data_IF_895588353953
#
_entry.id   IF_895588353953
#
_cell.length_a   1.000
_cell.length_b   1.000
_cell.length_c   1.000
_cell.angle_alpha   90.00
_cell.angle_beta   90.00
_cell.angle_gamma   90.00
#
_symmetry.space_group_name_H-M   'P 1'
#
loop_
_entity.id
_entity.type
_entity.pdbx_description
1 polymer ?
#
# COMPACT_ATOMS: atom_id res chain seq x y z
N UNK A 1 -25.98 -12.25 -29.16
CA UNK A 1 -25.31 -11.11 -28.16
C UNK A 1 -24.51 -12.51 -26.81
N UNK A 2 -23.36 -12.03 -27.06
CA UNK A 2 -22.91 -13.34 -26.00
C UNK A 2 -22.93 -12.25 -24.75
N UNK A 3 -22.85 -13.01 -23.79
CA UNK A 3 -23.10 -12.09 -22.32
C UNK A 3 -21.12 -12.32 -22.41
N UNK A 4 -20.91 -11.29 -21.56
CA UNK A 4 -19.22 -11.22 -20.99
C UNK A 4 -19.24 -11.87 -19.52
N UNK A 5 -18.12 -12.65 -19.34
CA UNK A 5 -18.02 -13.58 -18.19
C UNK A 5 -17.95 -12.33 -16.66
N UNK A 6 -18.29 -13.22 -15.79
CA UNK A 6 -18.73 -12.79 -14.29
C UNK A 6 -17.23 -12.83 -13.77
N UNK A 7 -17.06 -11.29 -13.25
CA UNK A 7 -15.87 -11.92 -12.46
C UNK A 7 -16.11 -11.54 -11.15
N UNK A 8 -14.97 -11.95 -10.40
CA UNK A 8 -15.07 -12.25 -8.87
C UNK A 8 -14.01 -11.28 -8.54
N UNK A 9 -14.55 -10.31 -8.24
CA UNK A 9 -13.92 -8.45 -7.12
C UNK A 9 -14.19 -8.89 -5.88
N UNK A 10 -12.74 -8.76 -5.07
CA UNK A 10 -12.83 -8.78 -3.42
C UNK A 10 -11.90 -7.54 -3.29
N UNK A 11 -12.90 -7.03 -2.50
CA UNK A 11 -12.09 -5.77 -1.65
C UNK A 11 -12.54 -5.70 -0.54
N UNK A 12 -11.46 -5.68 0.67
CA UNK A 12 -11.77 -5.79 1.65
C UNK A 12 -10.68 -4.06 2.40
N UNK A 13 -11.40 -3.52 3.12
CA UNK A 13 -10.58 -2.27 3.45
C UNK A 13 -10.62 -2.71 5.17
N UNK A 14 -9.57 -2.01 5.96
CA UNK A 14 -9.35 -1.77 7.40
C UNK A 14 -10.50 -0.61 7.71
N UNK A 15 -11.84 -1.27 8.36
CA UNK A 15 -12.44 -0.07 8.80
C UNK A 15 -12.09 0.36 10.62
N UNK A 16 -11.24 1.43 11.01
CA UNK A 16 -10.83 1.20 11.92
C UNK A 16 -11.02 3.41 12.07
N UNK A 17 -12.16 3.62 11.76
CA UNK A 17 -12.64 4.87 12.10
C UNK A 17 -13.57 5.00 13.86
N UNK A 18 -12.66 4.47 14.52
CA UNK A 18 -13.08 4.55 15.97
C UNK A 18 -13.53 5.79 16.34
N UNK A 19 -14.43 6.50 15.93
CA UNK A 19 -15.11 7.67 16.83
C UNK A 19 -15.66 6.98 18.00
N UNK A 20 -15.23 6.39 19.63
CA UNK A 20 -15.79 6.54 20.18
C UNK A 20 -15.53 7.84 21.34
N UNK A 21 -16.54 8.84 21.12
CA UNK A 21 -16.13 10.00 21.97
C UNK A 21 -16.82 9.37 23.70
N UNK A 22 -15.42 9.15 24.26
CA UNK A 22 -15.88 8.61 25.96
C UNK A 22 -15.92 10.30 26.52
N UNK A 23 -17.04 10.54 26.86
CA UNK A 23 -17.27 11.97 27.88
C UNK A 23 -16.73 11.07 29.40
N UNK A 24 -15.78 11.74 29.76
CA UNK A 24 -15.82 11.44 31.36
C UNK A 24 -15.57 13.00 31.83
N UNK A 25 -16.11 13.60 32.96
CA UNK A 25 -15.20 14.36 33.94
C UNK A 25 -14.80 14.74 34.67
N UNK A 26 -13.69 14.88 34.20
CA UNK A 26 -12.61 15.28 35.83
C UNK A 26 -12.14 16.99 35.79
N UNK A 27 -13.59 17.45 36.82
CA UNK A 27 -12.71 19.03 37.42
C UNK A 27 -11.84 18.52 38.82
N UNK A 28 -10.81 19.18 39.36
CA UNK A 28 -9.70 19.12 40.00
C UNK A 28 -9.04 18.24 39.83
N UNK A 29 -7.47 18.70 39.63
CA UNK A 29 -6.26 19.14 39.81
C UNK A 29 -5.24 19.85 38.66
N UNK A 30 -5.79 21.21 38.93
CA UNK A 30 -5.36 21.88 37.46
C UNK A 30 -3.87 22.95 38.52
N UNK A 31 -3.85 22.48 39.63
CA UNK A 31 -2.30 23.40 40.47
C UNK A 31 -1.20 23.05 40.50
N UNK A 32 -0.91 21.38 40.64
CA UNK A 32 0.58 20.99 41.21
C UNK A 32 1.63 20.69 39.52
N UNK A 33 0.50 20.43 38.58
CA UNK A 33 2.06 19.56 37.49
C UNK A 33 2.60 21.08 36.84
N UNK A 34 2.09 22.26 36.80
CA UNK A 34 2.43 23.32 36.11
C UNK A 34 3.89 24.20 36.59
N UNK A 35 4.30 23.94 37.22
CA UNK A 35 5.69 24.66 38.40
C UNK A 35 6.64 23.10 37.54
N UNK A 36 6.43 21.80 37.91
CA UNK A 36 7.54 20.87 37.24
C UNK A 36 8.36 20.81 35.60
N UNK A 37 6.89 21.20 34.94
CA UNK A 37 7.30 21.40 33.65
C UNK A 37 7.94 22.14 32.63
N UNK A 38 7.85 23.26 33.71
CA UNK A 38 8.96 24.70 33.12
C UNK A 38 10.63 24.55 33.15
N UNK A 39 11.15 23.24 33.51
CA UNK A 39 12.75 23.35 34.11
C UNK A 39 13.23 22.16 33.38
N UNK A 40 12.36 21.14 31.76
CA UNK A 40 13.29 20.43 31.06
C UNK A 40 13.11 20.71 29.75
N UNK A 41 12.91 22.10 29.19
CA UNK A 41 13.12 22.66 28.11
C UNK A 41 14.79 22.72 27.99
N UNK A 42 15.35 21.31 27.32
CA UNK A 42 16.94 21.69 26.36
C UNK A 42 16.89 19.93 26.48
N UNK A 43 16.80 19.24 25.53
CA UNK A 43 17.41 18.31 25.13
C UNK A 43 16.08 17.61 24.22
N UNK A 44 17.26 16.99 23.09
CA UNK A 44 16.55 16.86 21.58
C UNK A 44 15.83 15.86 21.46
N UNK A 45 14.42 15.82 21.02
CA UNK A 45 14.35 14.29 20.67
C UNK A 45 12.78 15.09 19.60
N UNK A 46 12.83 15.44 18.27
CA UNK A 46 11.62 15.59 17.78
C UNK A 46 10.91 13.91 16.97
N UNK A 47 10.34 13.61 18.20
CA UNK A 47 9.42 12.59 18.51
C UNK A 47 8.50 12.80 17.34
N UNK A 48 8.32 11.92 15.70
CA UNK A 48 7.91 12.21 14.81
C UNK A 48 6.24 11.85 15.31
N UNK A 49 5.22 12.91 14.82
CA UNK A 49 4.06 13.04 15.40
C UNK A 49 3.54 12.65 14.43
N UNK A 50 2.78 11.24 14.61
CA UNK A 50 1.70 10.54 13.89
C UNK A 50 0.60 11.38 13.17
N UNK A 51 0.98 11.81 12.20
CA UNK A 51 -0.32 12.31 11.32
C UNK A 51 -1.08 11.32 11.25
N UNK A 52 -2.49 11.17 11.82
CA UNK A 52 -3.39 11.18 11.40
C UNK A 52 -3.78 11.24 9.58
N UNK A 53 -3.47 9.95 8.56
CA UNK A 53 -3.26 10.18 7.79
C UNK A 53 -4.73 9.22 7.26
N UNK A 54 -6.10 10.05 7.24
CA UNK A 54 -7.13 9.20 6.25
C UNK A 54 -6.61 8.76 4.98
N UNK A 55 -6.75 7.24 4.75
CA UNK A 55 -5.92 6.30 3.88
C UNK A 55 -6.08 6.30 3.02
N UNK A 56 -6.75 7.41 1.90
CA UNK A 56 -6.13 7.41 0.26
C UNK A 56 -5.44 8.56 0.46
N UNK A 57 -4.27 8.14 -0.93
CA UNK A 57 -3.38 8.91 -1.66
C UNK A 57 -4.76 9.65 -2.01
N UNK A 58 -5.24 10.98 -1.19
CA UNK A 58 -6.01 12.20 -1.93
C UNK A 58 -5.00 12.66 -3.27
N UNK A 59 -5.90 13.11 -4.27
CA UNK A 59 -4.58 13.86 -5.98
C UNK A 59 -4.43 15.22 -4.82
N UNK A 60 -3.25 15.36 -5.59
CA UNK A 60 -2.63 16.70 -4.99
C UNK A 60 -3.60 17.84 -4.57
N UNK A 61 -3.96 18.43 -3.83
CA UNK A 61 -4.73 19.76 -3.51
C UNK A 61 -4.08 20.87 -3.10
N UNK A 62 -3.94 22.02 -4.05
CA UNK A 62 -4.43 22.33 -4.88
C UNK A 62 -3.42 20.93 -6.35
N UNK A 63 -4.43 20.59 -7.31
CA UNK A 63 -3.46 19.95 -8.19
C UNK A 63 -2.13 20.56 -9.18
N UNK A 64 -0.88 19.80 -9.09
CA UNK A 64 0.01 20.25 -9.51
C UNK A 64 0.18 19.68 -11.03
N UNK A 65 0.46 20.77 -11.91
CA UNK A 65 0.78 20.58 -13.17
C UNK A 65 2.14 20.52 -13.52
N UNK A 66 2.30 19.57 -14.08
CA UNK A 66 4.14 19.01 -14.46
C UNK A 66 4.39 19.19 -16.19
N UNK A 67 5.60 20.03 -16.50
CA UNK A 67 6.13 19.89 -17.76
C UNK A 67 6.97 18.32 -17.79
N UNK A 68 7.03 18.54 -19.10
CA UNK A 68 7.46 17.10 -19.60
C UNK A 68 9.20 17.04 -19.30
N UNK A 69 9.70 18.05 -19.08
CA UNK A 69 11.30 18.18 -18.35
C UNK A 69 11.31 17.85 -16.66
N UNK A 70 10.06 17.67 -16.12
CA UNK A 70 9.53 16.99 -14.86
C UNK A 70 9.25 15.25 -14.77
N UNK A 71 9.33 15.19 -16.15
CA UNK A 71 9.32 13.26 -16.24
C UNK A 71 9.91 12.67 -14.73
N UNK A 72 9.28 11.44 -14.81
CA UNK A 72 10.19 10.32 -13.45
C UNK A 72 11.30 10.31 -14.39
N UNK A 73 13.05 9.85 -13.80
CA UNK A 73 13.95 9.97 -13.87
C UNK A 73 14.17 8.26 -13.31
N UNK A 74 15.14 7.65 -14.22
CA UNK A 74 15.52 6.29 -13.64
C UNK A 74 16.55 6.55 -12.50
N UNK A 75 16.47 5.88 -11.60
CA UNK A 75 17.39 6.12 -10.58
C UNK A 75 18.10 4.80 -9.95
N UNK A 76 19.00 4.60 -9.12
CA UNK A 76 19.56 3.56 -9.01
C UNK A 76 20.04 3.52 -7.70
N UNK A 77 19.93 2.41 -7.17
CA UNK A 77 20.30 1.88 -5.46
C UNK A 77 20.28 0.34 -5.43
N UNK A 78 21.52 0.79 -4.84
CA UNK A 78 21.52 -1.37 -4.06
C UNK A 78 21.42 -2.30 -5.41
N UNK A 79 21.85 -1.75 -6.87
CA UNK A 79 21.58 -2.95 -8.11
C UNK A 79 20.72 -2.63 -8.80
N UNK A 80 19.54 -1.89 -8.16
CA UNK A 80 18.27 -2.03 -8.50
C UNK A 80 18.08 -0.61 -9.33
N UNK A 81 17.48 -0.14 -10.50
CA UNK A 81 16.43 0.83 -10.79
C UNK A 81 15.24 0.49 -10.72
N UNK A 82 14.48 2.14 -10.56
CA UNK A 82 13.21 2.33 -9.96
C UNK A 82 12.90 3.70 -10.06
N UNK A 83 11.88 4.25 -11.04
CA UNK A 83 11.67 5.43 -11.27
C UNK A 83 11.33 6.79 -10.20
N UNK A 84 11.31 8.01 -10.27
CA UNK A 84 11.43 8.88 -9.10
C UNK A 84 9.80 9.27 -9.89
N UNK A 85 9.23 10.08 -8.46
CA UNK A 85 7.73 10.80 -9.07
C UNK A 85 7.99 11.44 -9.81
N UNK A 86 7.30 12.14 -10.66
CA UNK A 86 7.03 13.83 -11.16
C UNK A 86 7.56 14.70 -10.36
N UNK A 87 8.24 15.87 -11.13
CA UNK A 87 8.38 16.82 -10.51
C UNK A 87 9.22 16.63 -8.96
N UNK A 88 10.27 15.26 -8.76
CA UNK A 88 10.86 15.39 -7.78
C UNK A 88 11.93 16.14 -7.40
N UNK A 89 13.09 16.96 -8.62
CA UNK A 89 13.60 17.48 -8.27
C UNK A 89 13.48 19.06 -7.94
N UNK A 90 11.90 19.72 -8.25
CA UNK A 90 11.32 20.60 -8.02
C UNK A 90 11.51 20.78 -6.34
N UNK A 91 12.29 22.33 -6.73
CA UNK A 91 12.56 22.65 -5.17
C UNK A 91 11.65 22.98 -4.27
N UNK A 92 9.90 23.50 -4.56
CA UNK A 92 8.85 23.46 -3.88
C UNK A 92 8.55 21.68 -3.67
N UNK A 93 9.00 20.66 -4.13
CA UNK A 93 8.63 19.58 -3.17
C UNK A 93 10.01 18.70 -2.66
N UNK A 94 10.93 20.03 -2.16
CA UNK A 94 11.80 18.96 -1.31
C UNK A 94 11.72 18.42 0.11
N UNK A 95 10.73 18.95 0.41
CA UNK A 95 10.41 18.58 1.41
C UNK A 95 9.62 17.38 1.62
N UNK A 96 8.75 16.90 0.44
CA UNK A 96 7.66 16.14 0.64
C UNK A 96 8.77 14.19 0.65
N UNK A 97 7.64 13.92 1.12
CA UNK A 97 7.87 11.92 1.12
C UNK A 97 6.89 11.86 -0.02
N UNK A 98 7.07 10.50 -1.00
CA UNK A 98 6.38 9.77 -1.63
C UNK A 98 5.47 8.37 -2.00
N UNK A 99 4.78 8.08 -2.08
CA UNK A 99 4.63 6.88 -2.00
C UNK A 99 5.49 5.71 -2.97
N UNK A 100 5.64 4.61 -2.61
CA UNK A 100 6.71 3.58 -3.53
C UNK A 100 5.55 2.54 -3.95
N UNK A 101 5.11 2.52 -5.34
CA UNK A 101 4.57 1.14 -6.16
C UNK A 101 5.50 0.36 -6.03
N UNK A 102 5.22 -0.60 -5.80
CA UNK A 102 5.99 -2.30 -6.32
C UNK A 102 4.84 -3.08 -7.27
N UNK A 103 5.96 -2.68 -8.53
CA UNK A 103 5.16 -3.96 -9.07
C UNK A 103 6.08 -5.67 -9.09
N UNK A 104 5.27 -6.53 -8.84
CA UNK A 104 6.17 -7.74 -8.33
C UNK A 104 6.43 -8.44 -9.84
N UNK A 105 7.03 -9.50 -9.28
CA UNK A 105 7.61 -10.18 -10.75
C UNK A 105 6.98 -10.12 -12.18
N UNK A 106 7.94 -9.88 -13.16
CA UNK A 106 7.34 -9.94 -14.56
C UNK A 106 7.16 -8.50 -15.25
N UNK A 107 7.27 -7.57 -13.76
CA UNK A 107 6.66 -6.31 -14.23
C UNK A 107 5.23 -5.76 -15.11
N UNK A 108 4.48 -6.51 -15.03
CA UNK A 108 3.01 -6.48 -15.70
C UNK A 108 2.49 -5.25 -15.23
N UNK A 109 2.03 -4.55 -16.40
CA UNK A 109 1.52 -3.09 -16.40
C UNK A 109 2.23 -2.13 -16.39
N UNK A 110 3.23 -1.95 -16.41
CA UNK A 110 3.88 -0.81 -16.17
C UNK A 110 3.41 0.64 -17.10
N UNK A 111 3.04 0.28 -17.87
CA UNK A 111 2.68 0.98 -19.04
C UNK A 111 1.53 2.50 -18.75
N UNK A 112 0.40 1.36 -18.11
CA UNK A 112 -0.58 2.40 -17.40
C UNK A 112 -0.46 3.48 -16.41
N UNK A 113 0.87 3.23 -15.56
CA UNK A 113 1.28 3.97 -14.80
C UNK A 113 1.38 5.49 -15.27
N UNK A 114 1.85 5.27 -16.59
CA UNK A 114 2.29 6.89 -16.67
C UNK A 114 1.47 8.24 -16.15
N UNK A 115 -0.21 7.10 -17.30
CA UNK A 115 -1.39 8.25 -17.12
C UNK A 115 -1.64 9.35 -15.53
N UNK A 116 -1.19 8.20 -14.76
CA UNK A 116 -1.85 8.32 -13.32
C UNK A 116 -0.78 8.72 -12.35
N UNK A 117 0.42 9.00 -13.00
CA UNK A 117 1.72 9.43 -12.13
C UNK A 117 1.65 10.90 -12.04
N UNK A 118 1.26 11.50 -12.94
CA UNK A 118 1.28 12.97 -12.67
C UNK A 118 -0.04 13.68 -11.37
N UNK A 119 -1.05 12.81 -11.29
CA UNK A 119 -1.93 13.20 -10.30
C UNK A 119 -1.52 12.55 -8.99
N UNK A 120 -0.56 11.44 -9.21
CA UNK A 120 -0.13 10.83 -7.64
C UNK A 120 0.96 10.20 -8.13
N UNK A 121 2.17 11.37 -7.89
CA UNK A 121 3.42 10.99 -7.93
C UNK A 121 4.15 10.06 -6.89
N UNK A 122 4.46 8.89 -7.28
CA UNK A 122 5.10 7.84 -6.47
C UNK A 122 6.84 7.45 -7.14
N UNK A 123 7.20 6.86 -6.14
CA UNK A 123 8.42 5.88 -6.66
C UNK A 123 7.97 4.60 -7.47
N UNK A 124 8.05 4.26 -8.61
CA UNK A 124 8.02 2.91 -9.15
C UNK A 124 9.18 2.14 -9.56
N UNK A 125 8.86 1.03 -8.88
CA UNK A 125 10.04 -0.10 -8.70
C UNK A 125 9.23 -1.38 -9.47
N UNK A 126 9.94 -2.04 -10.73
CA UNK A 126 9.81 -3.29 -11.12
C UNK A 126 10.14 -4.09 -9.96
N UNK A 127 9.77 -4.79 -9.69
CA UNK A 127 10.71 -5.59 -8.42
C UNK A 127 11.20 -7.30 -9.17
N UNK A 128 11.08 -7.56 -10.15
CA UNK A 128 11.30 -8.78 -10.60
C UNK A 128 11.30 -10.25 -9.87
N UNK A 129 10.30 -10.47 -9.00
CA UNK A 129 11.21 -11.02 -7.85
C UNK A 129 9.74 -11.30 -7.12
N UNK A 130 9.47 -12.71 -6.34
CA UNK A 130 8.01 -12.99 -5.76
C UNK A 130 8.03 -14.00 -4.77
N UNK A 131 9.42 -14.16 -3.96
CA UNK A 131 9.16 -15.33 -2.34
C UNK A 131 9.06 -14.46 -1.40
N UNK A 132 9.28 -15.08 -0.70
CA UNK A 132 8.92 -14.32 1.04
C UNK A 132 10.65 -13.73 1.01
N UNK A 133 11.73 -14.66 1.16
CA UNK A 133 12.71 -14.07 1.28
C UNK A 133 13.51 -12.85 0.41
N UNK A 134 12.83 -12.66 -0.53
CA UNK A 134 12.57 -11.35 -1.06
C UNK A 134 11.59 -10.55 -0.79
N UNK A 135 10.59 -10.16 -0.28
CA UNK A 135 9.84 -9.65 0.31
C UNK A 135 11.16 -9.00 1.80
N UNK A 136 11.65 -10.10 2.10
CA UNK A 136 12.61 -9.11 3.73
C UNK A 136 13.75 -8.43 3.25
N UNK A 137 13.98 -8.95 2.15
CA UNK A 137 15.24 -8.18 1.06
C UNK A 137 14.52 -6.52 0.66
N UNK A 138 12.91 -6.41 0.00
CA UNK A 138 12.61 -5.43 -0.30
C UNK A 138 12.67 -4.72 1.13
N UNK A 139 12.40 -5.15 2.26
CA UNK A 139 11.86 -4.25 3.23
C UNK A 139 13.71 -3.99 3.66
N UNK A 140 14.49 -4.60 3.76
CA UNK A 140 15.43 -3.91 3.94
C UNK A 140 16.33 -2.51 2.78
N UNK A 141 16.09 -3.32 1.67
CA UNK A 141 16.14 -1.93 0.69
C UNK A 141 15.64 -0.98 0.73
N UNK A 142 14.19 -0.69 1.12
CA UNK A 142 13.35 0.69 1.46
C UNK A 142 14.08 1.32 2.40
N UNK A 143 14.07 0.74 3.84
CA UNK A 143 15.51 1.07 4.66
C UNK A 143 16.93 1.28 4.08
N UNK A 144 17.31 1.01 3.55
CA UNK A 144 18.70 1.38 2.86
C UNK A 144 17.89 2.85 1.90
N UNK A 145 17.30 2.74 0.87
CA UNK A 145 17.31 3.47 -0.02
C UNK A 145 16.65 4.97 1.17
N UNK A 146 16.04 4.81 1.91
CA UNK A 146 15.40 6.11 2.93
C UNK A 146 16.78 6.54 3.18
N UNK A 147 17.50 5.56 4.12
CA UNK A 147 19.12 6.36 4.81
C UNK A 147 20.11 6.95 2.92
N UNK A 148 19.91 6.32 1.67
CA UNK A 148 20.41 7.16 0.92
C UNK A 148 19.65 8.25 0.58
N UNK A 149 18.48 8.67 1.15
CA UNK A 149 18.03 9.72 1.20
C UNK A 149 16.99 9.92 -0.07
N UNK A 150 16.34 8.80 -0.16
CA UNK A 150 15.32 8.70 -1.52
C UNK A 150 14.07 8.98 -0.30
N UNK A 151 13.26 9.69 -0.70
CA UNK A 151 12.34 10.68 0.02
C UNK A 151 11.25 9.23 -0.28
N UNK A 152 10.82 8.31 0.46
CA UNK A 152 10.14 7.48 0.60
C UNK A 152 9.42 7.59 1.65
N UNK A 153 8.16 7.41 1.27
CA UNK A 153 6.57 7.44 2.11
C UNK A 153 6.77 5.89 3.06
N UNK A 154 7.71 5.25 3.98
CA UNK A 154 7.31 3.94 4.63
C UNK A 154 5.63 3.49 4.98
N UNK A 155 4.50 4.49 4.91
CA UNK A 155 3.57 4.12 4.91
C UNK A 155 3.00 3.82 3.98
N UNK A 156 3.36 3.86 2.76
CA UNK A 156 2.45 4.52 1.81
C UNK A 156 3.42 3.63 0.81
N UNK A 157 3.39 2.45 0.43
CA UNK A 157 4.39 0.72 0.24
C UNK A 157 3.36 -0.15 -0.74
N UNK A 158 2.66 0.46 -2.11
CA UNK A 158 1.92 -0.14 -2.32
C UNK A 158 2.69 -1.51 -3.29
N UNK A 159 1.81 -2.83 -3.71
CA UNK A 159 1.58 -3.66 -3.88
C UNK A 159 1.20 -4.36 -5.35
N UNK A 160 1.24 -4.21 -6.62
CA UNK A 160 0.31 -4.90 -7.77
C UNK A 160 1.16 -6.13 -8.04
N UNK A 161 0.46 -6.88 -9.29
CA UNK A 161 1.17 -8.12 -9.91
C UNK A 161 -0.06 -8.84 -10.64
N UNK A 162 0.24 -9.30 -11.69
CA UNK A 162 -0.61 -10.26 -12.48
C UNK A 162 -0.15 -11.65 -12.75
N UNK A 163 -0.60 -12.33 -12.99
CA UNK A 163 -0.40 -14.17 -13.32
C UNK A 163 1.04 -14.51 -11.78
N UNK A 164 2.29 -14.30 -12.46
CA UNK A 164 3.65 -14.73 -11.09
C UNK A 164 3.31 -13.77 -10.57
N UNK A 165 3.53 -12.37 -10.72
CA UNK A 165 3.30 -11.16 -9.34
C UNK A 165 2.53 -11.24 -9.11
N UNK A 166 0.44 -11.71 -9.84
CA UNK A 166 0.01 -11.93 -8.28
C UNK A 166 0.33 -13.19 -7.64
N UNK A 167 0.71 -14.25 -7.87
CA UNK A 167 0.74 -15.28 -7.36
C UNK A 167 2.13 -14.72 -6.34
N UNK A 168 3.28 -13.75 -6.32
CA UNK A 168 4.45 -13.31 -5.56
C UNK A 168 3.49 -12.27 -4.44
N UNK A 169 2.70 -11.60 -4.73
CA UNK A 169 2.04 -10.80 -3.75
C UNK A 169 2.21 -11.29 -2.13
N UNK A 170 1.61 -12.40 -2.03
CA UNK A 170 1.06 -12.59 -0.28
C UNK A 170 2.52 -13.26 -0.01
N UNK A 171 3.68 -13.60 -0.08
CA UNK A 171 4.85 -13.91 -0.08
C UNK A 171 5.90 -12.81 -0.12
N UNK A 172 5.92 -11.91 -0.77
CA UNK A 172 6.33 -10.68 -0.88
C UNK A 172 5.69 -10.12 0.71
N UNK A 173 4.26 -9.97 0.60
CA UNK A 173 3.72 -9.52 2.16
C UNK A 173 3.83 -10.08 3.51
N UNK A 174 4.00 -11.26 3.17
CA UNK A 174 4.75 -12.09 4.37
C UNK A 174 6.57 -11.84 4.55
N UNK A 175 7.27 -11.53 4.01
CA UNK A 175 8.79 -11.23 4.24
C UNK A 175 8.66 -9.87 4.49
N UNK A 176 7.76 -9.36 3.95
CA UNK A 176 7.87 -7.73 4.96
C UNK A 176 7.84 -7.56 6.35
N UNK A 177 6.50 -8.54 6.73
CA UNK A 177 5.97 -8.58 7.72
C UNK A 177 7.28 -9.43 8.81
N UNK A 178 7.64 -10.15 8.00
CA UNK A 178 8.83 -10.98 8.68
C UNK A 178 10.19 -9.89 9.62
N UNK A 179 10.31 -8.22 9.09
CA UNK A 179 11.04 -7.08 9.20
C UNK A 179 10.18 -6.30 9.96
N UNK A 180 8.88 -6.51 10.21
CA UNK A 180 7.87 -5.44 11.04
C UNK A 180 7.70 -4.43 9.76
N UNK A 181 7.62 -4.59 8.58
CA UNK A 181 7.24 -4.13 7.29
C UNK A 181 5.56 -4.49 6.92
N UNK A 182 5.05 -3.31 6.07
CA UNK A 182 3.58 -3.96 5.32
C UNK A 182 3.57 -3.40 4.33
N UNK A 183 2.86 -3.49 3.69
CA UNK A 183 2.35 -3.15 2.37
C UNK A 183 0.87 -2.32 2.83
N UNK A 184 0.83 -0.91 2.42
CA UNK A 184 -0.81 -0.20 2.90
C UNK A 184 -1.29 -0.83 1.90
N UNK A 185 -1.36 -1.31 0.39
CA UNK A 185 -2.46 -1.83 0.11
C UNK A 185 -1.95 -2.84 -1.21
N UNK A 186 -2.90 -3.69 -1.44
CA UNK A 186 -2.23 -5.07 -2.47
C UNK A 186 -3.39 -5.08 -3.50
N UNK A 187 -2.56 -5.07 -4.45
CA UNK A 187 -3.45 -5.54 -5.60
C UNK A 187 -3.51 -6.92 -6.14
N UNK A 188 -3.92 -7.64 -6.03
CA UNK A 188 -3.44 -9.30 -6.82
C UNK A 188 -4.65 -9.58 -7.47
N UNK A 189 -3.60 -10.21 -9.23
CA UNK A 189 -4.22 -10.59 -9.97
C UNK A 189 -4.48 -11.29 -10.58
N UNK A 190 -4.80 -12.83 -10.44
CA UNK A 190 -4.59 -13.68 -11.30
C UNK A 190 -3.31 -14.90 -10.81
N UNK A 191 -3.32 -14.80 -9.28
CA UNK A 191 -2.56 -15.60 -8.94
C UNK A 191 -2.93 -16.97 -8.19
N UNK A 192 -2.12 -17.58 -8.10
CA UNK A 192 -1.99 -19.18 -7.13
C UNK A 192 -1.68 -20.00 -6.79
N UNK A 193 -0.71 -18.88 -6.14
CA UNK A 193 0.45 -19.84 -5.19
C UNK A 193 0.09 -20.01 -3.72
N UNK A 194 -0.77 -18.99 -3.34
CA UNK A 194 -1.62 -19.23 -1.57
C UNK A 194 -3.04 -18.40 -1.53
N UNK A 195 -3.61 -19.35 -1.06
CA UNK A 195 -5.12 -18.10 -0.55
C UNK A 195 -4.98 -17.50 0.53
N UNK A 196 -3.78 -17.69 1.51
CA UNK A 196 -3.89 -17.18 2.85
C UNK A 196 -2.59 -16.39 3.03
N UNK A 197 -2.99 -14.70 3.04
CA UNK A 197 -2.23 -13.90 3.27
C UNK A 197 -1.50 -13.61 4.94
N UNK A 198 -2.61 -13.97 6.00
CA UNK A 198 -2.57 -13.91 7.31
C UNK A 198 -3.42 -12.84 7.71
N UNK A 199 -4.15 -13.14 9.03
CA UNK A 199 -4.97 -12.01 9.43
C UNK A 199 -3.85 -10.79 10.52
N UNK A 200 -2.75 -10.86 11.20
CA UNK A 200 -1.84 -10.29 11.58
C UNK A 200 -1.64 -9.25 9.96
N UNK A 201 -1.41 -9.54 8.98
CA UNK A 201 -1.04 -8.82 7.52
C UNK A 201 -2.25 -8.15 7.06
N UNK A 202 -3.16 -8.64 7.23
CA UNK A 202 -4.68 -8.06 6.75
C UNK A 202 -4.93 -7.34 7.63
N UNK A 203 -5.06 -6.99 9.02
CA UNK A 203 -5.21 -5.68 9.90
C UNK A 203 -4.67 -4.61 9.34
N UNK A 204 -3.40 -4.71 8.79
CA UNK A 204 -2.63 -3.27 8.15
C UNK A 204 -2.79 -3.07 6.72
N UNK A 205 -3.36 -3.97 6.44
CA UNK A 205 -3.37 -4.16 4.38
C UNK A 205 -4.84 -3.79 4.08
N UNK A 206 -4.89 -2.83 3.15
CA UNK A 206 -5.53 -2.91 2.39
C UNK A 206 -6.18 -4.18 1.21
N UNK A 207 -6.61 -4.72 0.95
CA UNK A 207 -6.38 -5.78 -0.16
C UNK A 207 -7.52 -6.23 -1.31
N UNK A 208 -7.09 -5.82 -2.80
CA UNK A 208 -7.93 -6.12 -3.94
C UNK A 208 -7.50 -7.31 -4.34
N UNK A 209 -8.37 -7.90 -4.36
CA UNK A 209 -8.42 -9.66 -5.24
C UNK A 209 -9.05 -9.35 -6.74
N UNK A 210 -8.56 -9.68 -7.84
CA UNK A 210 -9.52 -10.01 -9.23
C UNK A 210 -8.89 -11.17 -9.97
N UNK A 211 -10.21 -12.14 -10.56
CA UNK A 211 -10.03 -12.83 -10.88
C UNK A 211 -10.77 -13.03 -12.26
N UNK A 212 -10.73 -13.55 -12.89
CA UNK A 212 -11.94 -13.56 -14.03
C UNK A 212 -12.21 -15.26 -14.47
N UNK A 213 -13.49 -15.43 -13.96
CA UNK A 213 -14.10 -17.13 -13.62
C UNK A 213 -13.91 -17.74 -14.69
N UNK A 214 -13.64 -17.27 -15.68
CA UNK A 214 -12.90 -18.58 -17.22
C UNK A 214 -11.18 -18.62 -17.05
N UNK A 215 -10.82 -18.16 -15.62
CA UNK A 215 -9.06 -18.37 -15.73
C UNK A 215 -9.16 -19.96 -15.42
N UNK A 216 -7.88 -19.97 -15.48
CA UNK A 216 -7.38 -21.87 -15.02
C UNK A 216 -8.57 -22.20 -13.94
N UNK A 217 -9.08 -23.56 -13.62
CA UNK A 217 -9.70 -23.87 -12.27
C UNK A 217 -9.30 -23.50 -10.77
N UNK A 218 -7.65 -23.91 -11.17
CA UNK A 218 -6.66 -23.36 -9.90
C UNK A 218 -6.42 -22.35 -9.58
N UNK A 219 -6.47 -21.06 -10.52
CA UNK A 219 -6.47 -20.05 -10.09
C UNK A 219 -7.99 -19.09 -9.26
N UNK A 220 -8.85 -20.01 -10.19
CA UNK A 220 -10.69 -19.77 -9.38
C UNK A 220 -10.49 -20.15 -8.17
N UNK A 221 -10.01 -21.78 -7.97
CA UNK A 221 -10.24 -22.11 -6.83
C UNK A 221 -9.11 -21.50 -5.25
N UNK A 222 -8.31 -21.06 -5.90
CA UNK A 222 -6.82 -20.23 -4.91
C UNK A 222 -8.15 -18.80 -4.54
N UNK A 223 -8.50 -18.37 -5.65
CA UNK A 223 -9.37 -17.11 -4.90
C UNK A 223 -10.70 -17.04 -4.09
N UNK A 224 -11.16 -18.32 -4.68
CA UNK A 224 -12.24 -19.08 -3.69
C UNK A 224 -11.75 -19.21 -1.91
N UNK A 225 -10.77 -19.41 -2.14
CA UNK A 225 -10.01 -20.42 -0.92
C UNK A 225 -9.43 -18.98 -0.15
N UNK A 226 -9.32 -18.02 -0.83
CA UNK A 226 -9.04 -16.78 -0.09
C UNK A 226 -10.28 -15.70 0.26
N UNK A 227 -10.82 -15.84 -0.30
CA UNK A 227 -12.23 -14.97 0.54
C UNK A 227 -13.06 -15.94 1.48
N UNK A 228 -12.74 -17.10 1.52
CA UNK A 228 -13.38 -17.81 2.43
C UNK A 228 -11.91 -17.73 3.66
N UNK A 229 -10.87 -17.40 3.91
CA UNK A 229 -10.32 -17.12 4.86
C UNK A 229 -10.50 -15.33 5.01
N UNK A 230 -10.90 -14.66 4.23
CA UNK A 230 -11.08 -13.09 4.75
C UNK A 230 -12.63 -13.27 5.27
N UNK A 231 -12.86 -13.85 4.99
CA UNK A 231 -14.44 -13.73 5.78
C UNK A 231 -13.90 -14.21 7.36
N UNK A 232 -13.44 -15.50 7.94
CA UNK A 232 -13.06 -15.56 9.10
C UNK A 232 -11.68 -15.24 9.64
N UNK A 233 -11.31 -13.28 8.97
CA UNK A 233 -10.24 -12.63 9.84
C UNK A 233 -10.94 -11.96 10.56
N UNK A 234 -10.54 -11.65 11.57
CA UNK A 234 -11.08 -11.03 13.21
C UNK A 234 -10.99 -9.09 12.27
N UNK A 235 -9.84 -9.17 11.59
CA UNK A 235 -9.80 -7.48 11.14
C UNK A 235 -11.08 -7.08 10.30
N UNK A 236 -11.76 -7.85 9.10
CA UNK A 236 -12.78 -8.04 8.34
C UNK A 236 -14.59 -8.18 9.10
N UNK A 237 -14.88 -8.34 10.36
CA UNK A 237 -15.68 -8.64 10.79
C UNK A 237 -17.16 -7.83 10.32
N UNK A 238 -16.45 -6.20 9.35
CA UNK A 238 -17.39 -5.57 9.71
C UNK A 238 -17.30 -5.36 8.13
N UNK A 239 -16.90 -6.67 7.47
CA UNK A 239 -16.61 -6.19 6.04
C UNK A 239 -17.90 -6.54 5.12
N UNK A 240 -18.07 -5.21 4.17
CA UNK A 240 -19.57 -5.38 3.86
C UNK A 240 -18.97 -6.14 2.48
N UNK A 241 -19.86 -7.82 2.14
CA UNK A 241 -19.44 -7.91 0.78
C UNK A 241 -20.61 -7.61 -0.13
N UNK A 242 -20.30 -6.91 -1.09
CA UNK A 242 -21.30 -6.59 -2.57
C UNK A 242 -20.94 -7.45 -3.14
N UNK A 243 -21.83 -8.21 -4.28
CA UNK A 243 -22.25 -8.60 -4.86
C UNK A 243 -22.62 -8.07 -6.28
N UNK A 244 -22.13 -7.40 -7.38
CA UNK A 244 -22.14 -6.75 -8.83
C UNK A 244 -22.07 -7.69 -9.92
N UNK A 245 -23.44 -7.67 -10.73
CA UNK A 245 -23.19 -8.06 -11.79
C UNK A 245 -22.73 -6.56 -12.87
N UNK A 246 -21.87 -6.77 -13.21
CA UNK A 246 -21.34 -5.27 -14.93
C UNK A 246 -22.04 -6.23 -15.87
N UNK A 247 -23.19 -5.97 -16.87
CA UNK A 247 -23.04 -5.77 -17.95
C UNK A 247 -22.39 -5.12 -18.70
N UNK A 248 -20.92 -5.65 -19.02
CA UNK A 248 -20.25 -5.00 -19.91
C UNK A 248 -20.97 -5.07 -21.30
N UNK A 249 -21.65 -3.76 -22.32
CA UNK A 249 -21.86 -3.73 -23.28
C UNK A 249 -20.84 -3.63 -24.36
N UNK A 250 -20.59 -4.16 -25.39
CA UNK A 250 -19.57 -3.15 -26.43
C UNK A 250 -20.15 -2.16 -27.12
#
# INVERSE_FOLDING_TARGET
MQSLPEYLHLSFHTGRANVTAMRTPIRTIALVIAIILCLFAVACSDGAKDSKHDGASLPLDPPETFTDDEAPLTLSHDGRNFESPWGYAREANAARNYPLLVSGCWGEGQGEYSAVSKTHPAFVIDYQKDGVGDGEALADWIDSAIAAGFRIDRTRVYLTGFSRGGSGSFPLAKGMYNKDRYFAAIVRVAGQSQSDIGNAIAEKTALWYHIGLLDTEQRVQVARAALEKFRGYDSYTDAVETTSTALFTR
#
